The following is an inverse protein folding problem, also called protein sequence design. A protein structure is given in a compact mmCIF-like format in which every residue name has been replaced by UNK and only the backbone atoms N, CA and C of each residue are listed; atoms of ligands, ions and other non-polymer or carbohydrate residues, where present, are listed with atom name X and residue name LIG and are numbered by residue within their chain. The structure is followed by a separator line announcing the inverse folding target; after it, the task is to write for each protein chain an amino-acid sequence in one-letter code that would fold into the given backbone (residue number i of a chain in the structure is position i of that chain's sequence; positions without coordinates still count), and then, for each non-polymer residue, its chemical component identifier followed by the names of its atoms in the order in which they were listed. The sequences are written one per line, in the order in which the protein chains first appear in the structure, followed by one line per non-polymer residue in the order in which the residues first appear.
data_IF_404114146651
#
_entry.id   IF_404114146651
#
_cell.length_a   1.000
_cell.length_b   1.000
_cell.length_c   1.000
_cell.angle_alpha   90.00
_cell.angle_beta   90.00
_cell.angle_gamma   90.00
#
_symmetry.space_group_name_H-M   'P 1'
#
loop_
_entity.id
_entity.type
_entity.pdbx_description
1 polymer ?
#
# COMPACT_ATOMS: atom_id res chain seq x y z
N UNK A 1 2.53 4.34 8.22
CA UNK A 1 2.59 5.26 7.32
C UNK A 1 3.27 5.67 6.83
N UNK A 2 4.47 5.18 7.11
CA UNK A 2 5.95 5.49 5.63
C UNK A 2 6.08 3.84 4.59
N UNK A 3 5.82 3.07 5.18
CA UNK A 3 5.27 2.11 3.97
C UNK A 3 3.67 2.74 2.82
N UNK A 4 3.14 3.56 3.24
CA UNK A 4 2.22 3.61 2.40
C UNK A 4 2.50 5.01 2.02
N UNK A 5 2.89 6.07 2.49
CA UNK A 5 3.73 6.23 1.66
C UNK A 5 5.04 5.90 0.53
N UNK A 6 5.79 5.12 0.71
CA UNK A 6 6.09 4.69 -0.32
C UNK A 6 5.49 4.34 -1.43
N UNK A 7 4.72 3.42 -1.10
CA UNK A 7 3.77 2.70 -2.01
C UNK A 7 2.91 4.03 -2.97
N UNK A 8 2.17 5.15 -2.15
CA UNK A 8 1.75 6.14 -2.65
C UNK A 8 2.83 6.80 -3.93
N UNK A 9 4.11 7.34 -3.49
CA UNK A 9 4.75 7.77 -4.30
C UNK A 9 5.13 6.69 -5.37
N UNK A 10 5.13 5.63 -5.13
CA UNK A 10 5.27 4.45 -6.45
C UNK A 10 4.35 4.46 -7.37
N UNK A 11 3.04 4.46 -6.83
CA UNK A 11 1.79 4.88 -7.76
C UNK A 11 1.49 6.04 -8.40
N UNK A 12 1.76 6.92 -7.65
CA UNK A 12 1.87 8.19 -8.62
C UNK A 12 2.69 8.09 -9.76
N UNK A 13 4.04 8.15 -9.19
CA UNK A 13 5.18 7.71 -10.24
C UNK A 13 4.71 6.60 -12.06
N UNK A 14 4.45 5.93 -10.80
CA UNK A 14 4.08 4.78 -12.55
C UNK A 14 2.72 5.41 -13.06
N UNK A 15 1.94 6.05 -12.88
CA UNK A 15 0.41 6.12 -13.25
C UNK A 15 0.21 7.44 -14.18
N UNK A 16 1.03 8.30 -13.32
CA UNK A 16 1.49 10.05 -13.96
C UNK A 16 0.03 10.68 -13.51
N UNK A 17 -1.01 10.30 -14.23
CA UNK A 17 -2.00 11.32 -14.02
C UNK A 17 -3.67 10.25 -13.71
N UNK A 18 -4.66 11.02 -13.27
CA UNK A 18 -6.00 9.84 -12.79
C UNK A 18 -6.24 9.74 -11.60
N UNK A 19 -7.40 9.29 -11.41
CA UNK A 19 -7.63 9.03 -9.90
C UNK A 19 -7.05 7.10 -9.10
N UNK A 20 -6.85 7.95 -8.05
CA UNK A 20 -6.37 6.35 -6.99
C UNK A 20 -7.26 6.87 -5.66
N UNK A 21 -7.97 5.49 -5.50
CA UNK A 21 -8.90 4.70 -4.20
C UNK A 21 -7.96 4.49 -3.48
N UNK A 22 -8.93 3.88 -1.75
CA UNK A 22 -8.12 3.65 -1.10
C UNK A 22 -9.39 2.63 -0.46
N UNK A 23 -8.84 1.35 0.22
CA UNK A 23 -9.70 0.40 0.53
C UNK A 23 -9.58 -0.43 1.74
N UNK A 24 -9.66 0.24 2.82
CA UNK A 24 -9.36 -0.21 4.43
C UNK A 24 -10.73 -1.32 5.17
N UNK A 25 -9.85 -1.97 5.65
CA UNK A 25 -10.69 -3.15 6.48
C UNK A 25 -11.44 -2.30 7.44
N UNK A 26 -10.82 -2.88 8.90
CA UNK A 26 -11.39 -1.87 10.42
C UNK A 26 -10.93 -0.15 10.27
N UNK A 27 -11.77 0.33 10.79
CA UNK A 27 -11.08 2.07 10.65
C UNK A 27 -10.66 1.76 12.45
N UNK A 28 -9.23 1.15 12.33
CA UNK A 28 -8.61 1.64 13.24
C UNK A 28 -6.79 1.93 13.10
N UNK A 29 -6.21 2.25 14.02
CA UNK A 29 -5.06 3.36 13.94
C UNK A 29 -3.80 2.43 12.76
N UNK A 30 -3.63 0.93 13.16
CA UNK A 30 -2.78 0.40 12.25
C UNK A 30 -3.04 0.54 10.34
N UNK A 31 -4.14 0.74 10.07
CA UNK A 31 -4.82 1.02 8.65
C UNK A 31 -5.54 1.94 8.12
N UNK A 32 -5.54 3.42 9.44
CA UNK A 32 -6.03 4.66 9.11
C UNK A 32 -3.79 5.35 8.85
N UNK A 33 -3.10 4.66 9.32
CA UNK A 33 -1.72 5.11 8.55
C UNK A 33 -1.53 4.53 8.02
N UNK A 34 -1.63 3.32 7.27
CA UNK A 34 -1.29 3.08 5.76
C UNK A 34 -2.28 4.40 5.16
N UNK A 35 -3.50 4.43 5.07
CA UNK A 35 -4.26 5.51 4.32
C UNK A 35 -3.66 7.14 4.19
N UNK A 36 -3.33 7.22 5.04
CA UNK A 36 -2.22 8.51 5.60
C UNK A 36 -1.21 8.70 5.07
N UNK A 37 -0.21 7.60 5.26
CA UNK A 37 1.22 7.85 4.39
C UNK A 37 0.60 7.81 2.71
N UNK A 38 -0.46 6.63 2.59
CA UNK A 38 -0.94 6.97 0.89
C UNK A 38 -1.45 8.24 0.50
N UNK A 39 -1.90 8.85 0.92
CA UNK A 39 -2.34 10.54 0.54
C UNK A 39 -0.88 11.53 0.26
N UNK A 40 -0.10 11.04 1.76
CA UNK A 40 0.81 12.24 1.94
C UNK A 40 1.94 11.65 0.46
N UNK A 41 2.01 10.69 0.17
CA UNK A 41 3.03 9.96 -0.55
C UNK A 41 2.27 9.78 -2.06
N UNK A 42 1.34 10.23 -2.17
CA UNK A 42 0.80 10.95 -3.77
C UNK A 42 0.80 12.46 -4.04
N UNK A 43 1.02 13.09 -2.49
CA UNK A 43 0.79 14.69 -2.41
C UNK A 43 1.74 14.73 -2.82
N UNK A 44 3.51 14.39 -2.10
CA UNK A 44 4.54 14.40 -2.47
C UNK A 44 5.03 14.01 -3.80
N UNK A 45 4.82 13.05 -4.47
CA UNK A 45 4.83 12.69 -6.09
C UNK A 45 4.44 14.05 -7.10
N UNK A 46 2.71 14.21 -6.22
CA UNK A 46 2.44 15.65 -7.20
C UNK A 46 3.70 16.53 -7.01
N UNK A 47 3.72 17.36 -5.86
CA UNK A 47 4.15 18.42 -5.71
C UNK A 47 6.26 18.57 -6.41
N UNK A 48 6.51 17.35 -6.11
CA UNK A 48 8.16 17.13 -6.16
C UNK A 48 8.40 16.35 -7.20
N UNK A 49 7.60 15.66 -8.35
CA UNK A 49 7.90 14.82 -9.12
C UNK A 49 6.96 14.57 -10.77
N UNK A 50 6.81 15.64 -10.67
CA UNK A 50 6.03 16.38 -11.64
C UNK A 50 4.50 15.20 -12.47
N UNK A 51 3.80 14.64 -11.13
CA UNK A 51 2.57 14.20 -11.45
C UNK A 51 1.16 14.30 -10.96
N UNK A 52 -0.02 14.07 -11.52
CA UNK A 52 -1.42 14.77 -11.19
C UNK A 52 -2.21 13.32 -10.87
N UNK A 53 -1.95 12.86 -9.96
CA UNK A 53 -2.82 11.78 -9.37
C UNK A 53 -3.96 12.45 -8.22
N UNK A 54 -4.76 12.46 -8.21
CA UNK A 54 -5.78 12.47 -7.43
C UNK A 54 -6.50 11.34 -6.65
N UNK A 55 -6.63 11.54 -5.27
CA UNK A 55 -7.58 10.86 -4.53
C UNK A 55 -8.96 11.57 -3.84
N UNK A 56 -10.13 11.45 -4.14
CA UNK A 56 -11.12 11.45 -3.73
C UNK A 56 -12.13 10.92 -2.83
N UNK A 57 -12.75 11.82 -1.51
CA UNK A 57 -13.27 11.62 -0.64
C UNK A 57 -14.05 10.21 -0.90
N UNK A 58 -14.73 10.31 -2.04
CA UNK A 58 -15.76 9.17 -1.95
C UNK A 58 -15.19 7.71 -2.81
N UNK A 59 -13.86 8.01 -2.86
CA UNK A 59 -12.86 6.61 -3.39
C UNK A 59 -11.90 6.36 -1.95
N UNK A 60 -12.03 6.83 -0.75
CA UNK A 60 -11.75 6.25 0.37
C UNK A 60 -12.87 5.42 1.38
N UNK A 61 -12.58 4.69 1.38
CA UNK A 61 -13.48 3.88 2.07
C UNK A 61 -13.25 2.77 3.27
N UNK A 62 -13.41 2.83 4.37
CA UNK A 62 -13.34 1.47 5.46
C UNK A 62 -14.80 0.81 5.08
N UNK A 63 -14.30 -0.62 4.72
CA UNK A 63 -15.74 -1.59 5.00
C UNK A 63 -15.86 -1.94 6.37
N UNK A 64 -15.15 -1.97 7.57
CA UNK A 64 -15.11 -1.79 8.97
C UNK A 64 -15.33 -3.59 9.25
N UNK A 65 -14.87 -4.21 8.34
CA UNK A 65 -14.31 -5.80 8.63
C UNK A 65 -13.05 -6.25 7.84
N UNK A 66 -12.41 -7.46 8.24
CA UNK A 66 -11.01 -7.96 7.44
C UNK A 66 -11.52 -9.07 6.48
N UNK A 67 -12.51 -9.56 6.67
CA UNK A 67 -13.09 -10.94 6.15
C UNK A 67 -14.04 -11.20 5.11
N UNK A 68 -14.61 -9.91 4.83
CA UNK A 68 -15.66 -9.97 3.72
C UNK A 68 -15.27 -9.71 2.61
N UNK A 69 -14.85 -10.65 1.82
CA UNK A 69 -14.24 -10.85 0.60
C UNK A 69 -15.17 -9.80 -0.87
N UNK A 70 -16.38 -10.65 -0.59
CA UNK A 70 -17.53 -10.17 -1.19
C UNK A 70 -17.54 -8.36 -2.05
N UNK A 71 -17.64 -8.30 -0.19
CA UNK A 71 -17.72 -6.72 0.00
C UNK A 71 -16.76 -5.48 -0.32
N UNK A 72 -15.77 -6.54 -0.39
CA UNK A 72 -14.25 -5.95 -1.14
C UNK A 72 -14.29 -6.06 -2.49
N UNK A 73 -15.16 -6.91 -3.04
CA UNK A 73 -15.09 -6.77 -4.47
C UNK A 73 -16.17 -6.35 -5.10
N UNK A 74 -17.28 -5.61 -4.23
CA UNK A 74 -18.62 -4.93 -4.90
C UNK A 74 -17.69 -3.29 -4.60
N UNK A 75 -16.87 -2.59 -3.17
CA UNK A 75 -16.16 -1.59 -3.25
C UNK A 75 -15.55 -1.05 -4.71
N UNK A 76 -14.66 -2.10 -4.73
CA UNK A 76 -13.40 -2.47 -6.02
C UNK A 76 -14.27 -2.16 -7.28
N UNK A 77 -14.99 -2.58 -7.77
CA UNK A 77 -16.30 -2.52 -8.64
C UNK A 77 -16.55 -0.73 -9.26
N UNK A 78 -17.29 -0.47 -7.98
CA UNK A 78 -17.92 0.73 -7.42
C UNK A 78 -16.77 2.01 -7.85
N UNK A 79 -15.46 1.98 -7.24
CA UNK A 79 -14.35 2.82 -7.85
C UNK A 79 -13.81 2.71 -9.42
N UNK A 80 -13.85 1.39 -9.73
CA UNK A 80 -13.14 1.20 -11.31
C UNK A 80 -14.35 1.69 -11.76
N UNK A 81 -15.65 1.79 -11.50
CA UNK A 81 -16.45 2.36 -12.49
C UNK A 81 -17.02 3.74 -12.12
N UNK A 82 -16.07 4.36 -11.17
CA UNK A 82 -16.43 5.98 -11.27
C UNK A 82 -14.75 6.70 -11.98
N UNK A 83 -14.26 5.11 -12.29
CA UNK A 83 -12.82 5.61 -13.37
C UNK A 83 -11.97 5.57 -12.72
N UNK A 84 -11.44 5.14 -11.07
CA UNK A 84 -10.13 4.92 -10.56
C UNK A 84 -9.14 3.99 -11.20
N UNK A 85 -7.94 3.94 -11.24
CA UNK A 85 -7.13 3.59 -11.81
C UNK A 85 -6.46 2.43 -11.49
N UNK A 86 -6.18 2.71 -9.74
CA UNK A 86 -5.60 1.79 -8.68
C UNK A 86 -6.16 2.11 -7.32
N UNK A 87 -6.29 1.01 -6.41
CA UNK A 87 -7.16 0.69 -5.65
C UNK A 87 -5.74 1.00 -4.21
N UNK A 88 -5.17 0.71 -3.57
CA UNK A 88 -5.05 0.46 -1.95
C UNK A 88 -6.13 -0.46 -1.33
N UNK A 89 -5.44 -1.61 -1.09
CA UNK A 89 -5.97 -2.15 -0.39
C UNK A 89 -5.44 -2.76 1.07
N UNK A 90 -5.84 -1.77 1.73
CA UNK A 90 -5.16 -2.50 3.15
C UNK A 90 -6.24 -3.17 4.13
N UNK A 91 -6.85 -4.00 3.73
CA UNK A 91 -8.15 -4.60 4.51
C UNK A 91 -8.11 -6.30 4.30
N UNK A 92 -7.53 -6.74 4.21
CA UNK A 92 -6.81 -8.20 4.40
C UNK A 92 -7.83 -9.00 3.02
N UNK A 93 -8.88 -10.11 3.89
CA UNK A 93 -10.12 -10.87 3.25
C UNK A 93 -10.67 -9.64 2.09
N UNK A 94 -10.91 -8.68 2.96
CA UNK A 94 -11.72 -7.90 1.92
C UNK A 94 -10.92 -7.08 0.65
N UNK A 95 -9.33 -6.56 1.40
CA UNK A 95 -8.28 -6.53 -0.16
C UNK A 95 -8.60 -7.50 -1.08
N UNK A 96 -8.58 -8.55 -1.11
CA UNK A 96 -8.80 -10.22 -1.74
C UNK A 96 -9.84 -9.77 -2.80
N UNK A 97 -11.25 -9.47 -2.34
CA UNK A 97 -11.93 -8.80 -3.03
C UNK A 97 -11.59 -7.36 -4.00
N UNK A 98 -11.00 -6.79 -3.54
CA UNK A 98 -10.54 -6.16 -4.44
C UNK A 98 -9.34 -6.42 -5.67
N UNK A 99 -8.69 -7.38 -5.02
CA UNK A 99 -7.83 -8.15 -6.23
C UNK A 99 -8.47 -8.99 -7.10
N UNK A 100 -9.71 -9.70 -6.36
CA UNK A 100 -10.41 -10.56 -7.28
C UNK A 100 -11.19 -10.00 -8.36
N UNK A 101 -11.77 -8.42 -8.28
CA UNK A 101 -11.91 -7.53 -8.84
C UNK A 101 -11.27 -6.63 -10.17
N UNK A 102 -9.86 -6.68 -9.64
CA UNK A 102 -8.72 -6.06 -10.80
C UNK A 102 -8.74 -7.12 -11.81
N UNK A 103 -8.54 -8.66 -11.20
CA UNK A 103 -8.05 -9.14 -12.20
C UNK A 103 -9.38 -9.65 -13.43
N UNK A 104 -10.67 -9.56 -12.95
CA UNK A 104 -11.71 -9.60 -13.47
C UNK A 104 -11.52 -8.59 -14.73
N UNK A 105 -11.49 -7.09 -14.12
CA UNK A 105 -11.51 -5.74 -14.83
C UNK A 105 -10.54 -6.22 -16.20
N UNK A 106 -9.20 -6.76 -16.09
CA UNK A 106 -8.18 -6.90 -16.92
C UNK A 106 -8.31 -7.87 -17.82
N UNK A 107 -9.02 -8.86 -17.23
CA UNK A 107 -9.42 -9.81 -17.96
C UNK A 107 -10.25 -9.38 -19.31
N UNK A 108 -10.76 -8.60 -18.67
CA UNK A 108 -12.23 -7.79 -19.70
C UNK A 108 -11.63 -6.63 -20.29
N UNK A 109 -10.27 -6.40 -20.46
CA UNK A 109 -9.50 -5.92 -21.19
C UNK A 109 -9.36 -4.18 -20.67
N UNK A 110 -9.89 -3.95 -19.18
CA UNK A 110 -9.76 -2.63 -18.99
C UNK A 110 -8.36 -2.67 -17.84
N UNK A 111 -7.72 -1.61 -18.17
CA UNK A 111 -6.10 -0.93 -17.22
C UNK A 111 -6.39 -0.84 -15.53
N UNK A 112 -6.80 -1.52 -14.96
CA UNK A 112 -6.63 -1.13 -13.41
C UNK A 112 -5.18 -1.89 -12.79
N UNK A 113 -5.88 -1.36 -11.13
CA UNK A 113 -4.26 -1.68 -10.70
C UNK A 113 -4.90 -1.91 -8.98
N UNK A 114 -4.08 -2.69 -8.54
CA UNK A 114 -4.01 -2.45 -7.07
C UNK A 114 -2.96 -2.07 -6.20
N UNK A 115 -2.83 -1.40 -5.21
CA UNK A 115 -1.42 -1.88 -4.13
C UNK A 115 -1.62 -2.96 -2.55
N UNK A 116 -0.96 -3.86 -3.02
CA UNK A 116 -1.47 -4.91 -1.95
C UNK A 116 -0.49 -4.02 -0.31
N UNK A 117 -0.54 -5.15 0.41
CA UNK A 117 -0.20 -4.71 2.13
C UNK A 117 0.41 -5.35 2.57
N UNK A 118 0.97 -5.31 3.87
CA UNK A 118 1.56 -6.30 4.67
C UNK A 118 2.78 -6.89 4.13
N UNK A 119 2.40 -7.91 3.37
CA UNK A 119 3.36 -9.32 2.47
C UNK A 119 3.81 -8.12 0.81
N UNK A 120 4.70 -8.73 -0.16
CA UNK A 120 4.37 -9.13 -0.83
C UNK A 120 3.21 -10.03 -1.88
N UNK A 121 2.26 -8.93 -2.52
CA UNK A 121 1.02 -9.79 -2.92
C UNK A 121 0.98 -10.04 -4.44
N UNK A 122 2.31 -9.69 -5.05
CA UNK A 122 2.72 -9.87 -6.34
C UNK A 122 1.79 -11.04 -6.71
N UNK A 123 1.88 -12.75 -6.07
CA UNK A 123 1.89 -13.54 -6.76
C UNK A 123 -0.37 -13.68 -6.28
N UNK A 124 -0.67 -12.98 -5.51
CA UNK A 124 -2.20 -12.96 -5.43
C UNK A 124 -2.59 -12.49 -6.60
N UNK A 125 -1.95 -11.88 -7.31
CA UNK A 125 -2.88 -10.72 -8.00
C UNK A 125 -2.26 -11.58 -9.51
N UNK A 126 -1.73 -12.56 -10.19
CA UNK A 126 -1.38 -13.07 -11.25
C UNK A 126 -3.05 -13.65 -12.07
N UNK A 127 -3.14 -13.20 -12.88
CA UNK A 127 -4.21 -13.47 -13.97
C UNK A 127 -4.18 -13.72 -15.13
N UNK A 128 -2.79 -14.10 -15.37
CA UNK A 128 -2.19 -14.61 -17.34
C UNK A 128 -0.64 -14.82 -17.12
N UNK A 129 -0.23 -15.99 -16.50
CA UNK A 129 1.30 -16.55 -16.74
C UNK A 129 1.71 -15.84 -15.64
N UNK A 130 2.76 -14.92 -15.79
CA UNK A 130 3.21 -14.04 -14.88
C UNK A 130 2.75 -12.63 -15.08
N UNK A 131 1.90 -12.54 -15.16
CA UNK A 131 1.55 -11.13 -15.59
C UNK A 131 0.56 -10.61 -13.76
N UNK A 132 0.30 -10.16 -13.44
CA UNK A 132 -0.43 -9.48 -12.15
C UNK A 132 -1.13 -8.31 -11.86
N UNK A 133 -2.12 -8.10 -11.17
CA UNK A 133 -2.53 -6.81 -11.25
C UNK A 133 -2.36 -5.84 -9.91
N UNK A 134 -1.24 -6.27 -9.61
CA UNK A 134 -0.87 -6.00 -8.05
C UNK A 134 0.66 -4.74 -8.56
N UNK A 135 0.01 -3.26 -8.73
CA UNK A 135 1.50 -2.52 -8.54
C UNK A 135 2.69 -2.80 -8.18
N UNK A 136 2.33 -3.02 -6.58
CA UNK A 136 3.69 -3.03 -5.78
C UNK A 136 2.75 -3.42 -4.26
N UNK A 137 3.31 -3.67 -3.27
CA UNK A 137 2.39 -3.79 -1.85
C UNK A 137 3.19 -2.82 -0.84
N UNK A 138 2.76 -2.40 0.06
CA UNK A 138 2.81 -1.75 0.90
C UNK A 138 3.04 -2.08 2.31
N UNK A 139 4.68 -2.84 2.56
CA UNK A 139 5.15 -4.15 3.09
C UNK A 139 4.90 -3.67 4.67
N UNK A 140 4.79 -4.46 5.51
CA UNK A 140 5.33 -4.50 7.02
C UNK A 140 6.29 -5.69 7.19
N UNK A 141 7.19 -5.91 8.00
CA UNK A 141 7.96 -7.12 8.18
C UNK A 141 7.54 -7.57 9.44
N UNK A 142 6.78 -8.15 9.42
CA UNK A 142 5.37 -9.01 10.36
C UNK A 142 6.37 -10.10 10.79
N UNK A 143 6.86 -11.14 9.40
CA UNK A 143 7.80 -12.08 9.78
C UNK A 143 8.64 -12.27 10.33
N UNK A 144 9.63 -11.07 10.01
CA UNK A 144 11.32 -10.90 10.77
C UNK A 144 10.54 -10.30 11.78
N UNK A 145 9.62 -9.34 12.68
CA UNK A 145 9.35 -8.99 13.75
C UNK A 145 9.09 -10.35 14.52
N UNK A 146 7.98 -11.06 14.08
CA UNK A 146 7.82 -12.45 14.87
C UNK A 146 8.95 -13.37 14.86
N UNK A 147 10.19 -13.60 13.91
CA UNK A 147 10.91 -14.31 14.21
C UNK A 147 11.64 -14.10 15.27
N UNK A 148 12.56 -12.42 14.96
CA UNK A 148 13.16 -12.11 15.65
C UNK A 148 12.56 -11.90 17.51
N UNK A 149 11.35 -11.95 17.52
CA UNK A 149 10.58 -12.51 18.95
C UNK A 149 11.20 -13.83 19.24
N UNK A 150 10.93 -14.70 18.56
CA UNK A 150 10.80 -16.38 19.41
C UNK A 150 12.16 -16.36 19.05
N UNK A 151 13.19 -16.06 18.73
CA UNK A 151 14.82 -16.42 18.76
C UNK A 151 15.06 -15.19 19.48
N UNK A 152 14.82 -14.22 20.33
CA UNK A 152 14.92 -13.55 21.61
C UNK A 152 14.65 -14.09 22.77
N UNK A 153 13.36 -15.01 22.68
CA UNK A 153 13.15 -15.52 23.67
C UNK A 153 13.54 -17.04 23.95
N UNK A 154 13.98 -17.95 22.57
CA UNK A 154 14.78 -18.99 22.82
C UNK A 154 16.26 -18.49 23.80
N UNK A 155 16.76 -17.40 23.10
CA UNK A 155 18.11 -17.27 23.77
C UNK A 155 17.74 -16.27 25.18
N UNK A 156 16.83 -16.05 25.83
CA UNK A 156 16.37 -15.84 26.75
C UNK A 156 16.80 -14.13 26.89
N UNK A 157 16.64 -13.22 25.84
CA UNK A 157 16.65 -11.91 25.65
C UNK A 157 15.43 -11.46 25.00
N UNK A 158 14.73 -12.04 25.39
CA UNK A 158 13.20 -11.52 25.29
C UNK A 158 13.10 -9.81 25.86
N UNK A 159 13.00 -8.52 24.76
CA UNK A 159 12.56 -7.51 25.35
C UNK A 159 11.63 -7.61 25.88
N UNK A 160 11.17 -7.93 27.32
CA UNK A 160 9.97 -7.84 27.68
C UNK A 160 9.53 -6.76 28.36
N UNK A 161 8.42 -5.70 28.19
CA UNK A 161 8.02 -4.40 28.57
C UNK A 161 8.46 -3.31 27.82
N UNK A 162 8.91 -3.34 26.86
CA UNK A 162 9.72 -2.50 25.57
C UNK A 162 8.56 -2.37 24.33
N UNK A 163 8.13 -1.62 23.69
CA UNK A 163 8.08 -1.34 22.39
C UNK A 163 9.07 -1.04 21.23
N UNK A 164 9.12 -2.19 20.65
CA UNK A 164 9.57 -2.20 19.55
C UNK A 164 9.26 -1.55 18.02
N UNK A 165 9.81 -0.23 17.72
CA UNK A 165 9.07 0.29 16.30
C UNK A 165 10.19 -0.11 15.35
N UNK A 166 8.94 -0.71 14.63
CA UNK A 166 9.40 -1.26 12.84
C UNK A 166 9.20 0.03 11.83
N UNK A 167 10.24 -0.02 11.12
CA UNK A 167 10.21 1.89 10.63
C UNK A 167 11.33 1.61 9.25
N UNK A 168 10.89 3.24 8.31
CA UNK A 168 11.98 2.66 7.47
C UNK A 168 13.12 3.11 8.10
N UNK A 169 13.99 3.59 9.12
CA UNK A 169 15.15 3.35 10.00
C UNK A 169 16.09 1.94 10.04
N UNK A 170 14.77 1.24 10.12
CA UNK A 170 15.17 -0.37 9.94
C UNK A 170 15.30 -1.12 9.27
N UNK A 171 14.06 -0.41 8.15
CA UNK A 171 14.24 -1.24 7.14
C UNK A 171 12.42 -2.49 7.55
N UNK A 172 11.94 -2.09 8.42
CA UNK A 172 11.32 -2.75 9.20
C UNK A 172 9.85 -2.52 8.41
N UNK A 173 9.42 -1.58 7.32
CA UNK A 173 8.32 -1.10 6.41
C UNK A 173 8.95 -1.17 5.02
N UNK A 174 8.35 -1.04 3.74
CA UNK A 174 8.62 -0.68 2.51
C UNK A 174 7.63 -0.96 1.28
N UNK A 175 8.53 -1.22 0.70
CA UNK A 175 8.11 -2.00 -0.97
C UNK A 175 8.79 -3.39 -1.50
N UNK A 176 8.36 -3.72 -1.48
CA UNK A 176 9.21 -5.32 -2.50
C UNK A 176 10.26 -4.85 -3.02
N UNK A 177 11.60 -5.80 -2.92
CA UNK A 177 12.91 -5.17 -3.46
C UNK A 177 12.45 -5.81 -5.25
N UNK A 178 11.73 -6.91 -5.65
CA UNK A 178 11.39 -6.55 -7.10
C UNK A 178 10.05 -6.03 -7.21
N UNK A 179 10.05 -5.16 -8.34
CA UNK A 179 8.36 -4.77 -8.66
C UNK A 179 8.70 -5.36 -10.03
N UNK A 180 7.64 -5.89 -10.94
CA UNK A 180 7.79 -6.22 -11.92
C UNK A 180 7.15 -5.42 -12.88
N UNK A 181 5.79 -4.74 -11.95
CA UNK A 181 4.88 -3.56 -12.57
C UNK A 181 5.53 -2.49 -12.36
N UNK A 182 6.69 -2.14 -11.93
CA UNK A 182 7.11 -0.60 -11.93
C UNK A 182 8.20 -0.69 -12.17
N UNK A 183 8.20 0.23 -13.58
CA UNK A 183 8.87 0.58 -14.65
C UNK A 183 10.78 1.15 -13.59
N UNK A 184 12.16 0.86 -14.14
CA UNK A 184 13.01 0.90 -13.80
C UNK A 184 12.87 2.68 -13.48
N UNK A 185 13.07 3.65 -14.20
CA UNK A 185 12.61 4.77 -13.26
C UNK A 185 12.28 5.00 -12.23
N UNK A 186 10.79 4.48 -12.50
CA UNK A 186 10.05 4.54 -10.94
C UNK A 186 10.80 4.13 -9.85
N UNK A 187 11.23 2.79 -10.11
CA UNK A 187 11.80 1.86 -8.84
C UNK A 187 12.99 2.81 -8.53
N UNK A 188 14.20 3.41 -9.42
CA UNK A 188 15.33 4.29 -8.67
C UNK A 188 14.25 5.50 -8.28
N UNK A 189 13.76 5.73 -8.68
CA UNK A 189 12.69 7.09 -8.11
C UNK A 189 12.42 6.68 -6.74
N UNK A 190 11.84 5.70 -6.34
CA UNK A 190 11.19 4.94 -5.17
C UNK A 190 12.54 4.52 -4.45
N UNK A 191 13.23 4.47 -4.25
CA UNK A 191 14.50 3.84 -3.95
C UNK A 191 15.49 5.55 -3.43
N UNK A 192 15.50 6.48 -4.21
CA UNK A 192 15.84 7.50 -3.84
C UNK A 192 14.66 8.38 -2.82
N UNK A 193 13.62 8.26 -2.95
CA UNK A 193 12.73 9.10 -2.01
C UNK A 193 12.40 8.01 -0.65
N UNK A 194 12.55 6.44 -0.72
CA UNK A 194 13.29 5.93 0.62
C UNK A 194 14.29 6.42 1.33
N UNK A 195 15.45 6.39 0.56
CA UNK A 195 16.62 6.80 1.30
C UNK A 195 16.39 8.03 1.97
N UNK A 196 15.42 8.92 1.61
CA UNK A 196 15.36 10.40 2.55
C UNK A 196 14.25 9.59 3.46
N UNK A 197 13.44 9.19 3.67
CA UNK A 197 12.53 8.49 4.45
C UNK A 197 13.71 8.01 5.76
N UNK A 198 14.48 6.89 5.30
CA UNK A 198 15.44 6.82 6.18
C UNK A 198 16.23 7.45 7.04
N UNK A 199 16.69 8.53 6.49
CA UNK A 199 17.38 9.45 6.51
C UNK A 199 16.56 10.71 7.47
N UNK A 200 15.54 10.80 7.43
CA UNK A 200 14.62 11.58 8.54
C UNK A 200 14.77 12.50 7.46
N UNK A 201 15.10 12.86 6.06
CA UNK A 201 14.82 14.28 5.60
C UNK A 201 13.41 14.27 5.33
N UNK A 202 12.56 13.12 5.22
CA UNK A 202 11.35 13.34 4.34
C UNK A 202 10.28 12.62 6.14
N UNK A 203 9.48 13.55 6.50
CA UNK A 203 8.71 13.11 7.00
C UNK A 203 7.49 12.54 7.01
N UNK A 204 6.72 11.84 7.49
CA UNK A 204 5.36 11.34 7.28
C UNK A 204 4.41 11.55 8.50
N UNK A 205 3.27 11.75 8.56
CA UNK A 205 2.65 12.38 9.80
C UNK A 205 1.59 10.98 9.85
N UNK A 206 1.82 10.47 11.07
CA UNK A 206 0.85 9.24 11.39
C UNK A 206 -0.38 9.66 11.88
N UNK A 207 -0.72 10.75 11.63
CA UNK A 207 -1.92 12.19 12.44
C UNK A 207 -2.67 12.12 10.57
N UNK A 208 -3.82 11.93 10.79
CA UNK A 208 -4.96 12.25 9.95
C UNK A 208 -4.89 13.52 9.57
N UNK A 209 -4.78 15.02 10.13
CA UNK A 209 -4.71 16.03 9.71
C UNK A 209 -5.85 16.13 8.51
N UNK A 210 -5.25 17.05 7.75
CA UNK A 210 -6.29 17.33 6.22
C UNK A 210 -6.72 16.72 5.59
N UNK A 211 -5.78 14.88 5.95
CA UNK A 211 -6.25 13.77 5.01
C UNK A 211 -8.16 13.53 4.94
N UNK A 212 -8.26 12.43 3.97
CA UNK A 212 -9.21 12.09 3.84
C UNK A 212 -9.46 11.05 4.30
N UNK A 213 -10.64 11.12 5.51
CA UNK A 213 -10.53 9.85 6.42
C UNK A 213 -11.77 8.60 5.55
#
# INVERSE_FOLDING_TARGET
HESGFAAGVATALQLKTGDVGFIGGMEIPPVQKYNWGFQQGVAYANAKLGTKVAIKPENVIYQGTFNDVAAGQQLAAQMYDRGVKAIFCAAGGVGIGGINEAKSRVKAGKAVWVIGVDVDQYSDGIYDGTKSVILTSAMKKIDTAAFDMVKAAKSNKFPGGQTLIFNAKNDGVGIPAKNPNLSADVQNKVLAVFKQLKAGSIKVSDQKGNLIK
#
